data_IF_802693614499
#
_entry.id   IF_802693614499
#
_cell.length_a   1.000
_cell.length_b   1.000
_cell.length_c   1.000
_cell.angle_alpha   90.00
_cell.angle_beta   90.00
_cell.angle_gamma   90.00
#
_symmetry.space_group_name_H-M   'P 1'
#
loop_
_entity.id
_entity.type
_entity.pdbx_description
1 polymer ?
#
# COMPACT_ATOMS: atom_id res chain seq x y z
N UNK A 1 20.60 24.70 -12.03
CA UNK A 1 21.25 23.39 -12.87
C UNK A 1 20.05 22.50 -13.77
N UNK A 2 20.38 21.69 -14.59
CA UNK A 2 19.42 21.48 -15.81
C UNK A 2 18.47 20.02 -14.69
N UNK A 3 17.63 19.55 -14.30
CA UNK A 3 16.79 18.73 -13.85
C UNK A 3 17.53 17.50 -14.49
N UNK A 4 17.89 16.59 -13.32
CA UNK A 4 18.91 15.46 -13.47
C UNK A 4 19.02 14.67 -11.96
N UNK A 5 18.81 13.49 -12.17
CA UNK A 5 19.08 12.28 -10.94
C UNK A 5 19.65 13.38 -9.89
N UNK A 6 20.83 14.03 -9.82
CA UNK A 6 21.89 14.44 -8.77
C UNK A 6 21.16 15.43 -8.47
N UNK A 7 19.96 16.24 -9.07
CA UNK A 7 19.84 17.57 -8.95
C UNK A 7 18.32 17.60 -8.31
N UNK A 8 17.50 16.80 -9.01
CA UNK A 8 16.73 16.64 -8.36
C UNK A 8 16.12 16.69 -6.94
N UNK A 9 15.26 17.56 -6.52
CA UNK A 9 14.89 17.80 -4.87
C UNK A 9 14.21 17.16 -4.05
N UNK A 10 13.37 16.15 -4.93
CA UNK A 10 12.85 15.12 -4.52
C UNK A 10 13.41 13.90 -4.54
N UNK A 11 13.52 13.01 -3.26
CA UNK A 11 14.66 11.66 -3.35
C UNK A 11 14.02 10.26 -4.02
N UNK A 12 12.51 10.94 -4.66
CA UNK A 12 11.75 10.00 -5.54
C UNK A 12 12.38 9.92 -6.68
N UNK A 13 12.72 11.12 -7.23
CA UNK A 13 12.72 11.05 -8.61
C UNK A 13 14.62 11.52 -9.10
N UNK A 14 15.15 11.57 -7.98
CA UNK A 14 16.17 11.66 -7.70
C UNK A 14 17.08 10.25 -7.36
N UNK A 15 17.43 10.09 -5.93
CA UNK A 15 18.53 8.89 -4.91
C UNK A 15 17.33 7.97 -5.16
N UNK A 16 16.21 7.74 -5.35
CA UNK A 16 15.25 6.23 -5.56
C UNK A 16 14.66 6.06 -6.79
N UNK A 17 15.21 6.78 -7.86
CA UNK A 17 14.63 6.92 -9.32
C UNK A 17 14.37 5.71 -10.01
N UNK A 18 15.21 5.06 -9.65
CA UNK A 18 16.00 3.24 -10.13
C UNK A 18 15.12 2.09 -9.53
N UNK A 19 14.23 2.84 -8.28
CA UNK A 19 13.19 2.20 -7.65
C UNK A 19 12.18 2.26 -8.19
N UNK A 20 11.22 3.50 -8.07
CA UNK A 20 10.11 4.46 -8.41
C UNK A 20 9.98 4.48 -9.88
N UNK A 21 10.96 4.39 -11.07
CA UNK A 21 10.39 4.21 -12.63
C UNK A 21 8.91 3.50 -12.41
N UNK A 22 8.55 2.41 -12.43
CA UNK A 22 7.59 1.75 -12.97
C UNK A 22 6.62 3.24 -12.60
N UNK A 23 6.26 3.89 -11.33
CA UNK A 23 5.06 4.58 -11.21
C UNK A 23 5.35 5.87 -12.53
N UNK A 24 5.98 6.46 -12.62
CA UNK A 24 5.74 8.24 -14.17
C UNK A 24 5.13 7.43 -15.06
N UNK A 25 4.60 6.18 -15.18
CA UNK A 25 3.54 5.66 -16.19
C UNK A 25 2.15 6.42 -15.71
N UNK A 26 1.99 6.60 -14.21
CA UNK A 26 1.15 6.57 -13.71
C UNK A 26 0.71 8.03 -13.07
N UNK A 27 1.73 8.34 -12.69
CA UNK A 27 1.71 9.58 -11.61
C UNK A 27 2.61 11.24 -12.37
N UNK A 28 3.09 10.77 -13.38
CA UNK A 28 4.14 11.94 -14.41
C UNK A 28 3.45 13.06 -14.69
N UNK A 29 3.52 14.13 -15.03
CA UNK A 29 3.17 15.24 -15.74
C UNK A 29 2.91 14.36 -17.19
N UNK A 30 4.01 13.43 -17.69
CA UNK A 30 3.11 12.84 -19.02
C UNK A 30 2.39 11.71 -18.70
N UNK A 31 2.19 11.33 -17.61
CA UNK A 31 1.03 10.29 -17.40
C UNK A 31 -0.45 10.99 -17.47
N UNK A 32 -0.26 11.76 -16.46
CA UNK A 32 -1.56 13.30 -16.28
C UNK A 32 -2.13 13.42 -17.78
N UNK A 33 -1.73 13.55 -18.67
CA UNK A 33 -1.71 14.24 -20.01
C UNK A 33 -2.53 13.03 -20.70
N UNK A 34 -1.54 12.14 -20.79
CA UNK A 34 -2.03 10.60 -21.54
C UNK A 34 -3.22 9.74 -20.80
N UNK A 35 -3.60 10.26 -19.72
CA UNK A 35 -4.72 9.34 -18.92
C UNK A 35 -6.29 10.66 -19.56
N UNK A 36 -5.43 11.56 -19.94
CA UNK A 36 -6.81 12.99 -19.95
C UNK A 36 -7.20 12.68 -21.47
N UNK A 37 -5.74 12.40 -22.25
CA UNK A 37 -6.08 11.76 -23.75
C UNK A 37 -6.84 11.20 -23.85
N UNK A 38 -6.83 10.00 -23.25
CA UNK A 38 -7.77 8.60 -22.87
C UNK A 38 -8.86 8.66 -22.92
N UNK A 39 -9.29 9.56 -21.97
CA UNK A 39 -10.38 9.97 -21.37
C UNK A 39 -11.32 10.17 -22.35
N UNK A 40 -10.66 11.49 -23.53
CA UNK A 40 -10.96 12.70 -24.11
C UNK A 40 -11.59 11.22 -25.65
N UNK A 41 -11.24 10.75 -25.96
CA UNK A 41 -11.22 9.74 -26.97
C UNK A 41 -11.91 9.05 -26.25
N UNK A 42 -12.18 8.35 -25.39
CA UNK A 42 -13.22 7.32 -25.17
C UNK A 42 -14.40 7.91 -24.73
N UNK A 43 -14.37 8.92 -24.33
CA UNK A 43 -15.45 9.64 -24.55
C UNK A 43 -16.17 10.00 -25.99
N UNK A 44 -15.24 10.70 -26.87
CA UNK A 44 -15.88 10.82 -27.97
C UNK A 44 -16.37 9.58 -28.99
N UNK A 45 -15.49 8.41 -28.67
CA UNK A 45 -16.19 7.45 -29.35
C UNK A 45 -17.55 6.78 -28.88
N UNK A 46 -17.60 6.98 -27.36
CA UNK A 46 -18.99 6.25 -26.29
C UNK A 46 -19.91 7.55 -26.99
N UNK A 47 -19.51 8.75 -27.60
CA UNK A 47 -20.68 9.65 -28.47
C UNK A 47 -20.82 9.11 -29.62
N UNK A 48 -19.94 9.11 -30.32
CA UNK A 48 -20.39 8.15 -31.77
C UNK A 48 -21.20 7.01 -31.40
N UNK A 49 -21.23 6.27 -30.35
CA UNK A 49 -21.92 5.17 -30.37
C UNK A 49 -23.91 5.28 -30.26
N UNK A 50 -23.64 6.37 -29.71
CA UNK A 50 -25.25 7.53 -29.92
C UNK A 50 -25.45 7.74 -31.30
N UNK A 51 -27.01 7.43 -31.50
CA UNK A 51 -27.52 7.65 -32.55
C UNK A 51 -28.14 9.62 -32.66
N UNK A 52 -26.55 10.30 -32.22
CA UNK A 52 -26.59 11.67 -32.70
C UNK A 52 -26.86 12.22 -34.14
N UNK A 53 -27.61 12.73 -34.24
CA UNK A 53 -27.79 13.57 -35.63
C UNK A 53 -26.10 13.97 -36.50
N UNK A 54 -25.52 14.76 -35.93
CA UNK A 54 -24.56 15.06 -36.22
C UNK A 54 -23.12 13.95 -35.97
N UNK A 55 -23.36 13.14 -35.39
CA UNK A 55 -22.46 11.61 -35.31
C UNK A 55 -22.61 10.37 -36.03
N UNK A 56 -23.96 10.54 -37.01
CA UNK A 56 -24.49 9.33 -37.14
C UNK A 56 -24.10 8.36 -38.55
N UNK A 57 -23.18 9.64 -39.59
CA UNK A 57 -22.57 9.45 -40.35
C UNK A 57 -20.93 8.98 -40.06
N UNK A 58 -20.40 8.80 -39.10
CA UNK A 58 -19.21 8.92 -38.45
C UNK A 58 -18.59 7.41 -38.75
N UNK A 59 -17.56 7.24 -39.38
CA UNK A 59 -16.91 5.91 -39.62
C UNK A 59 -16.12 5.36 -38.32
N UNK A 60 -17.00 3.92 -38.25
CA UNK A 60 -16.75 3.72 -36.67
C UNK A 60 -15.62 2.51 -36.87
N UNK A 61 -15.01 2.63 -38.42
CA UNK A 61 -13.38 1.55 -39.00
C UNK A 61 -12.73 2.72 -37.95
N UNK A 62 -12.88 4.39 -37.95
CA UNK A 62 -11.58 4.89 -37.56
C UNK A 62 -11.58 5.12 -35.66
N UNK A 63 -12.27 3.30 -34.99
CA UNK A 63 -11.94 3.90 -33.85
C UNK A 63 -10.57 3.75 -32.94
N UNK A 64 -10.04 2.60 -33.88
CA UNK A 64 -8.98 2.33 -33.44
C UNK A 64 -7.82 2.85 -33.86
N UNK A 65 -7.90 3.61 -34.87
CA UNK A 65 -6.80 4.88 -35.10
C UNK A 65 -7.12 5.93 -34.01
N UNK A 66 -8.17 6.22 -33.46
CA UNK A 66 -8.58 7.04 -32.70
C UNK A 66 -7.88 6.65 -31.28
N UNK A 67 -8.21 5.47 -30.58
CA UNK A 67 -7.37 4.96 -29.62
C UNK A 67 -6.11 5.14 -29.65
N UNK A 68 -5.55 5.02 -31.14
CA UNK A 68 -3.39 4.90 -31.56
C UNK A 68 -3.10 6.72 -30.59
N UNK A 69 -4.11 7.10 -30.39
CA UNK A 69 -3.43 8.39 -30.14
C UNK A 69 -3.07 8.33 -28.92
N UNK A 70 -4.05 7.35 -27.94
CA UNK A 70 -3.19 7.63 -26.38
C UNK A 70 -2.75 6.03 -25.99
N UNK A 71 -2.69 5.12 -26.99
CA UNK A 71 -2.25 3.91 -26.72
C UNK A 71 -0.16 4.26 -27.35
N UNK A 72 -0.04 5.22 -28.59
CA UNK A 72 0.86 4.94 -29.01
C UNK A 72 1.50 7.10 -28.44
N UNK A 73 1.16 7.28 -27.85
CA UNK A 73 1.34 8.42 -26.65
C UNK A 73 2.61 8.70 -26.48
N UNK A 74 3.62 9.34 -26.36
CA UNK A 74 4.76 9.76 -26.26
C UNK A 74 5.16 10.66 -25.64
N UNK A 75 6.31 11.22 -25.58
CA UNK A 75 7.15 12.67 -24.47
C UNK A 75 6.59 13.93 -25.55
N UNK A 76 7.54 13.41 -26.87
CA UNK A 76 6.88 14.14 -28.02
C UNK A 76 5.60 14.99 -27.79
N UNK A 77 4.88 14.07 -28.16
CA UNK A 77 2.74 14.33 -28.11
C UNK A 77 2.86 15.22 -26.77
N UNK A 78 3.26 14.63 -25.53
CA UNK A 78 3.15 15.82 -24.20
C UNK A 78 3.69 16.59 -24.18
N UNK A 79 5.35 16.88 -24.65
CA UNK A 79 5.43 18.11 -24.68
C UNK A 79 5.03 19.12 -25.73
N UNK A 80 3.90 18.67 -26.76
CA UNK A 80 3.22 19.45 -27.77
C UNK A 80 1.94 20.04 -26.80
N UNK A 81 1.27 19.34 -25.76
CA UNK A 81 0.12 19.74 -25.11
C UNK A 81 0.88 21.04 -23.96
N UNK A 82 1.87 20.56 -23.34
CA UNK A 82 2.35 21.84 -22.46
C UNK A 82 2.86 22.92 -23.51
N UNK A 83 3.58 22.84 -24.96
CA UNK A 83 3.42 24.16 -25.85
C UNK A 83 2.12 25.11 -26.26
N UNK A 84 0.88 24.30 -26.41
CA UNK A 84 -0.24 24.63 -26.27
C UNK A 84 -0.43 25.49 -25.09
N UNK A 85 -0.75 24.54 -23.96
CA UNK A 85 -0.71 25.16 -22.23
C UNK A 85 -0.29 26.57 -22.12
N UNK A 86 1.32 26.72 -22.51
CA UNK A 86 1.81 28.06 -22.41
C UNK A 86 1.40 29.08 -23.27
N UNK A 87 0.10 29.20 -24.17
CA UNK A 87 -0.49 30.27 -24.92
C UNK A 87 -1.74 29.95 -24.23
N UNK A 88 -1.89 28.97 -24.13
CA UNK A 88 -3.60 28.94 -23.73
C UNK A 88 -4.23 29.42 -21.91
N UNK A 89 -2.52 28.87 -20.99
CA UNK A 89 -2.81 28.74 -19.30
C UNK A 89 -4.06 28.04 -19.09
N UNK A 90 -4.30 26.88 -19.91
CA UNK A 90 -5.12 25.93 -19.50
C UNK A 90 -4.91 24.98 -19.72
N UNK A 91 -4.71 23.67 -18.76
CA UNK A 91 -4.11 22.57 -19.24
C UNK A 91 -5.06 21.52 -20.03
N UNK A 92 -6.40 21.14 -19.57
CA UNK A 92 -7.29 20.20 -20.20
C UNK A 92 -7.68 20.98 -21.53
N UNK A 93 -8.17 22.05 -21.40
CA UNK A 93 -7.99 22.69 -22.99
C UNK A 93 -7.36 23.13 -24.03
N UNK A 94 -5.58 22.30 -23.34
CA UNK A 94 -4.83 22.30 -24.32
C UNK A 94 -4.48 20.56 -24.70
N UNK A 95 -4.93 20.14 -23.83
CA UNK A 95 -5.02 18.57 -24.02
C UNK A 95 -6.66 18.41 -25.37
N UNK A 96 -7.64 18.95 -25.05
CA UNK A 96 -8.51 19.35 -26.62
C UNK A 96 -7.94 19.85 -27.72
N UNK A 97 -7.06 20.94 -27.86
CA UNK A 97 -6.67 21.31 -29.22
C UNK A 97 -5.69 20.70 -29.45
N UNK A 98 -4.89 19.86 -28.59
CA UNK A 98 -4.12 18.59 -29.12
C UNK A 98 -4.83 17.35 -30.07
N UNK A 99 -5.83 17.52 -29.32
CA UNK A 99 -6.96 16.00 -30.01
C UNK A 99 -7.42 16.66 -31.18
N UNK A 100 -7.69 17.72 -31.26
CA UNK A 100 -8.15 18.88 -32.81
C UNK A 100 -7.00 18.52 -33.60
N UNK A 101 -5.76 18.66 -32.79
CA UNK A 101 -4.58 18.92 -34.38
C UNK A 101 -4.40 17.23 -34.77
N UNK A 102 -4.44 16.13 -33.64
CA UNK A 102 -4.49 15.02 -34.23
C UNK A 102 -5.74 14.43 -35.33
N UNK A 103 -6.69 15.01 -34.57
CA UNK A 103 -8.31 14.51 -36.13
C UNK A 103 -7.68 15.37 -37.32
N UNK A 104 -6.81 16.59 -37.09
CA UNK A 104 -6.57 17.17 -38.77
C UNK A 104 -5.25 16.25 -39.50
N UNK A 105 -4.08 15.37 -38.76
CA UNK A 105 -3.71 14.61 -38.99
C UNK A 105 -4.11 13.80 -39.65
N UNK A 106 -5.17 12.83 -38.81
CA UNK A 106 -6.38 11.75 -39.69
C UNK A 106 -6.57 12.01 -40.71
N UNK A 107 -7.76 13.20 -41.08
CA UNK A 107 -8.18 13.52 -41.98
C UNK A 107 -9.39 13.34 -42.07
N UNK A 108 -10.03 14.54 -42.90
CA UNK A 108 -11.54 14.18 -42.80
C UNK A 108 -12.47 14.34 -41.89
N UNK A 109 -12.24 14.67 -40.41
CA UNK A 109 -12.22 14.87 -39.26
C UNK A 109 -13.22 16.24 -38.84
N UNK A 110 -13.21 16.90 -39.84
CA UNK A 110 -13.50 18.60 -39.25
C UNK A 110 -15.30 18.59 -39.24
N UNK A 111 -15.72 18.34 -39.56
CA UNK A 111 -17.20 17.88 -38.76
C UNK A 111 -17.53 17.24 -37.68
N UNK A 112 -16.72 17.22 -36.54
CA UNK A 112 -16.81 16.04 -35.99
C UNK A 112 -15.87 16.77 -34.73
N UNK A 113 -14.81 17.58 -34.90
CA UNK A 113 -14.20 17.96 -33.95
C UNK A 113 -14.57 18.88 -32.71
N UNK A 114 -15.57 19.53 -33.19
CA UNK A 114 -16.09 20.23 -31.94
C UNK A 114 -17.12 19.04 -31.09
N UNK A 115 -17.12 18.08 -31.70
CA UNK A 115 -17.52 16.85 -30.20
C UNK A 115 -16.34 16.51 -29.19
N UNK A 116 -15.13 16.87 -29.51
CA UNK A 116 -13.99 16.85 -28.41
C UNK A 116 -14.83 17.37 -27.22
N UNK A 117 -14.36 16.77 -26.18
CA UNK A 117 -14.92 17.61 -24.66
C UNK A 117 -16.24 18.25 -24.83
N UNK A 118 -17.09 17.93 -25.73
CA UNK A 118 -18.47 18.38 -25.81
C UNK A 118 -19.49 18.12 -24.51
N UNK A 119 -19.76 19.37 -24.19
CA UNK A 119 -20.52 19.20 -22.74
C UNK A 119 -20.41 19.09 -21.54
N UNK A 120 -18.33 18.81 -21.34
CA UNK A 120 -17.98 18.32 -20.72
C UNK A 120 -17.28 19.68 -19.99
N UNK A 121 -17.11 19.99 -18.67
CA UNK A 121 -15.76 20.48 -17.75
C UNK A 121 -14.63 20.05 -17.82
N UNK A 122 -13.39 20.26 -17.07
CA UNK A 122 -12.16 19.84 -17.11
C UNK A 122 -12.26 18.94 -15.93
N UNK A 123 -13.27 19.19 -14.98
CA UNK A 123 -13.29 17.75 -13.64
C UNK A 123 -13.87 16.63 -14.27
N UNK A 124 -14.84 17.09 -15.05
CA UNK A 124 -14.65 14.69 -16.35
C UNK A 124 -13.77 14.46 -16.53
N UNK A 125 -13.28 15.66 -16.96
CA UNK A 125 -11.29 14.77 -17.14
C UNK A 125 -10.76 14.33 -16.57
N UNK A 126 -10.58 15.12 -15.12
CA UNK A 126 -9.91 14.84 -14.17
C UNK A 126 -10.27 14.09 -13.25
N UNK A 127 -11.13 14.62 -12.50
CA UNK A 127 -12.08 12.88 -12.04
C UNK A 127 -12.51 11.87 -11.93
N UNK A 128 -12.19 11.69 -13.66
CA UNK A 128 -12.08 10.29 -14.49
C UNK A 128 -10.55 10.06 -14.28
N UNK A 129 -10.05 10.80 -15.19
CA UNK A 129 -8.17 9.83 -15.02
C UNK A 129 -7.40 9.74 -14.23
N UNK A 130 -7.32 10.54 -13.18
CA UNK A 130 -6.93 10.88 -11.60
C UNK A 130 -7.27 9.32 -10.83
N UNK A 131 -8.63 8.78 -10.53
CA UNK A 131 -8.88 7.65 -10.28
C UNK A 131 -8.45 6.55 -10.89
N UNK A 132 -8.55 6.44 -12.68
CA UNK A 132 -8.25 5.55 -13.22
C UNK A 132 -6.96 5.23 -13.40
N UNK A 133 -5.89 6.02 -13.24
CA UNK A 133 -4.06 6.01 -12.85
C UNK A 133 -4.30 5.21 -11.34
N UNK A 134 -4.80 5.88 -10.46
CA UNK A 134 -4.28 5.44 -9.40
C UNK A 134 -4.91 3.51 -9.47
N UNK A 135 -6.09 3.51 -9.62
CA UNK A 135 -6.59 2.16 -10.08
C UNK A 135 -5.58 1.47 -10.81
N UNK A 136 -5.34 2.02 -12.25
CA UNK A 136 -4.05 1.26 -12.87
C UNK A 136 -2.58 1.14 -11.40
N UNK A 137 -2.43 1.80 -11.25
CA UNK A 137 -0.77 2.08 -10.39
C UNK A 137 -1.08 0.73 -9.32
N UNK A 138 -2.26 0.85 -8.36
CA UNK A 138 -2.64 -0.37 -7.50
C UNK A 138 -2.23 -1.32 -7.89
N UNK A 139 -3.03 -1.83 -9.28
CA UNK A 139 -3.23 -3.16 -10.10
C UNK A 139 -2.07 -3.56 -10.58
N UNK A 140 -1.44 -2.87 -11.13
CA UNK A 140 -0.14 -2.98 -11.65
C UNK A 140 1.57 -2.71 -11.09
N UNK A 141 1.36 -1.93 -9.93
CA UNK A 141 2.47 -2.09 -8.76
C UNK A 141 2.57 -1.92 -7.23
N UNK A 142 1.23 -1.58 -7.05
CA UNK A 142 1.60 -1.81 -5.86
C UNK A 142 1.09 -3.19 -5.19
N UNK A 143 -0.40 -4.07 -6.00
CA UNK A 143 -0.67 -5.21 -5.05
C UNK A 143 0.28 -6.34 -5.48
N UNK A 144 1.10 -6.16 -6.78
CA UNK A 144 1.76 -7.08 -7.03
C UNK A 144 3.17 -7.29 -5.77
N UNK A 145 3.59 -5.91 -5.11
CA UNK A 145 4.50 -5.58 -4.36
C UNK A 145 4.03 -6.24 -2.70
N UNK A 146 3.23 -5.53 -2.51
CA UNK A 146 2.61 -6.31 -1.08
C UNK A 146 2.17 -8.09 -1.01
N UNK A 147 2.23 -8.17 -2.38
CA UNK A 147 1.45 -9.98 -2.35
C UNK A 147 2.76 -10.73 -2.24
N UNK A 148 4.06 -9.90 -3.11
CA UNK A 148 5.34 -10.60 -2.84
C UNK A 148 5.88 -10.28 -1.26
N UNK A 149 5.81 -9.45 -0.60
CA UNK A 149 5.87 -9.23 0.82
C UNK A 149 5.44 -10.17 1.75
N UNK A 150 4.49 -10.50 1.10
CA UNK A 150 3.32 -11.35 2.20
C UNK A 150 3.87 -12.80 1.95
N UNK A 151 3.98 -13.21 1.14
CA UNK A 151 4.37 -14.57 0.17
C UNK A 151 5.80 -14.85 1.08
N UNK A 152 6.74 -13.76 1.03
CA UNK A 152 8.53 -13.67 1.45
C UNK A 152 8.00 -14.17 3.39
N UNK A 153 6.79 -13.51 3.83
CA UNK A 153 6.74 -13.41 5.20
C UNK A 153 6.06 -14.85 5.29
N UNK A 154 4.88 -15.65 4.49
CA UNK A 154 4.98 -16.89 4.67
C UNK A 154 5.82 -18.00 4.64
N UNK A 155 6.82 -17.50 3.68
CA UNK A 155 8.23 -18.72 3.81
C UNK A 155 8.49 -18.78 4.71
N UNK A 156 9.02 -17.82 5.35
CA UNK A 156 9.79 -17.46 6.85
C UNK A 156 8.87 -17.98 7.99
N UNK A 157 7.59 -18.04 7.62
CA UNK A 157 6.49 -18.46 8.60
C UNK A 157 6.97 -20.09 8.67
N UNK A 158 6.25 -20.79 7.33
CA UNK A 158 6.63 -21.48 7.44
C UNK A 158 8.04 -22.32 7.24
N UNK A 159 9.15 -22.03 7.26
CA UNK A 159 10.75 -22.63 7.39
C UNK A 159 11.01 -22.48 9.38
N UNK A 160 10.24 -21.29 9.65
CA UNK A 160 10.59 -20.96 11.44
C UNK A 160 9.36 -21.49 12.07
N UNK A 161 8.71 -22.36 11.69
CA UNK A 161 7.08 -22.40 12.27
C UNK A 161 7.38 -23.59 13.70
N UNK A 162 8.45 -24.24 14.28
CA UNK A 162 8.75 -25.30 14.93
C UNK A 162 10.15 -24.49 15.88
N UNK A 163 10.47 -23.70 15.39
CA UNK A 163 11.53 -22.34 15.84
C UNK A 163 10.55 -22.01 17.71
N UNK A 164 11.23 -22.25 18.88
CA UNK A 164 10.44 -21.72 20.05
C UNK A 164 10.88 -20.83 20.40
N UNK A 165 10.52 -19.30 20.80
CA UNK A 165 11.22 -18.03 20.88
C UNK A 165 10.71 -17.59 22.24
N UNK A 166 11.69 -17.12 22.75
CA UNK A 166 11.21 -16.07 24.22
C UNK A 166 10.55 -14.85 23.87
N UNK A 167 8.64 -14.99 23.84
CA UNK A 167 7.83 -13.60 24.09
C UNK A 167 8.33 -12.73 24.67
N UNK A 168 8.25 -11.67 24.71
CA UNK A 168 8.38 -10.62 25.70
C UNK A 168 7.24 -9.77 25.87
N UNK A 169 6.90 -9.46 27.11
CA UNK A 169 5.69 -8.08 27.23
C UNK A 169 6.11 -7.28 28.08
N UNK A 170 6.21 -6.27 27.60
CA UNK A 170 6.41 -4.82 28.60
C UNK A 170 8.12 -4.88 28.60
N UNK A 171 8.68 -5.41 27.71
CA UNK A 171 9.98 -5.66 27.53
C UNK A 171 10.70 -6.99 28.31
N UNK A 172 9.73 -7.50 28.84
CA UNK A 172 10.18 -8.86 29.93
C UNK A 172 9.98 -9.77 29.39
N UNK A 173 10.64 -11.15 29.80
CA UNK A 173 10.14 -12.37 29.26
C UNK A 173 9.26 -12.52 29.78
N UNK A 174 8.34 -13.35 28.80
CA UNK A 174 6.71 -13.89 29.06
C UNK A 174 6.96 -15.74 28.44
N UNK A 175 5.71 -16.20 28.49
CA UNK A 175 5.72 -17.58 28.02
C UNK A 175 5.72 -17.41 26.50
N UNK A 176 6.85 -18.49 26.54
CA UNK A 176 7.44 -18.86 25.04
C UNK A 176 6.44 -19.02 23.93
N UNK A 177 6.35 -18.56 22.95
CA UNK A 177 6.17 -18.69 21.76
C UNK A 177 6.76 -19.39 20.49
N UNK A 178 6.44 -19.53 18.94
CA UNK A 178 7.12 -20.05 18.03
C UNK A 178 7.33 -18.99 16.98
N UNK A 179 8.78 -18.71 16.50
CA UNK A 179 9.24 -17.68 15.47
C UNK A 179 7.99 -17.28 14.18
N UNK A 180 7.73 -18.69 13.64
CA UNK A 180 6.91 -18.83 12.45
C UNK A 180 5.52 -18.44 13.18
N UNK A 181 4.93 -18.70 14.32
CA UNK A 181 3.52 -17.90 14.27
C UNK A 181 3.55 -16.61 14.74
N UNK A 182 4.60 -15.54 15.32
CA UNK A 182 5.12 -14.32 15.31
C UNK A 182 4.76 -13.70 13.54
N UNK A 183 5.59 -14.51 13.23
CA UNK A 183 5.45 -13.48 11.31
C UNK A 183 4.09 -14.10 10.98
N UNK A 184 3.84 -15.07 10.98
CA UNK A 184 2.01 -15.01 11.01
C UNK A 184 0.90 -14.25 11.39
N UNK A 185 1.41 -13.49 12.47
CA UNK A 185 1.09 -12.74 12.71
C UNK A 185 0.69 -11.36 11.75
N UNK A 186 1.96 -10.88 10.92
CA UNK A 186 2.13 -10.46 9.78
C UNK A 186 1.28 -10.81 8.71
N UNK A 187 1.51 -11.60 8.35
CA UNK A 187 0.82 -12.20 7.12
C UNK A 187 -0.42 -12.45 7.28
N UNK A 188 -0.90 -12.52 8.17
CA UNK A 188 -2.72 -12.44 8.41
C UNK A 188 -2.88 -10.93 8.59
N UNK A 189 -1.98 -10.15 9.00
CA UNK A 189 -2.87 -8.75 9.41
C UNK A 189 -2.42 -7.93 7.98
N UNK A 190 -1.67 -8.04 6.96
CA UNK A 190 -1.12 -7.76 5.75
C UNK A 190 -2.52 -8.18 4.68
N UNK A 191 -2.43 -9.37 4.63
CA UNK A 191 -3.66 -10.19 4.06
C UNK A 191 -4.86 -9.68 4.03
N UNK A 192 -5.32 -9.35 5.15
CA UNK A 192 -6.27 -8.99 5.83
C UNK A 192 -6.90 -7.63 5.15
N UNK A 193 -5.46 -6.48 5.34
CA UNK A 193 -5.61 -5.32 5.23
C UNK A 193 -5.57 -4.76 3.58
N UNK A 194 -5.04 -5.80 2.81
CA UNK A 194 -4.95 -6.12 1.21
C UNK A 194 -6.46 -6.57 0.75
N UNK A 195 -6.48 -7.43 1.36
CA UNK A 195 -8.29 -7.43 0.81
C UNK A 195 -9.31 -6.18 1.15
N UNK A 196 -9.58 -5.38 2.22
CA UNK A 196 -9.65 -4.02 2.27
C UNK A 196 -9.73 -3.19 1.20
N UNK A 197 -8.30 -2.95 1.15
CA UNK A 197 -8.01 -2.28 0.13
C UNK A 197 -8.52 -2.14 -1.53
N UNK A 198 -8.35 -3.84 -1.85
CA UNK A 198 -8.75 -4.36 -3.05
C UNK A 198 -10.63 -4.34 -3.26
N UNK A 199 -11.41 -3.89 -2.09
CA UNK A 199 -12.46 -3.85 -1.93
C UNK A 199 -13.06 -2.52 -1.86
N UNK A 200 -11.52 -1.54 -1.69
CA UNK A 200 -12.46 -0.27 -1.85
C UNK A 200 -12.91 0.27 -3.59
N UNK A 201 -13.84 1.26 -3.30
CA UNK A 201 -14.74 1.14 -4.49
C UNK A 201 -13.66 2.34 -5.18
N UNK A 202 -13.37 2.16 -6.70
CA UNK A 202 -12.96 2.81 -7.42
C UNK A 202 -13.95 3.87 -8.15
N UNK A 203 -13.96 4.70 -7.74
CA UNK A 203 -15.26 6.55 -8.30
C UNK A 203 -14.87 7.25 -8.93
N UNK A 204 -15.84 8.06 -9.71
CA UNK A 204 -15.18 8.88 -10.53
C UNK A 204 -16.57 10.42 -10.83
N UNK A 205 -16.25 10.95 -10.75
CA UNK A 205 -16.85 12.42 -11.37
C UNK A 205 -17.40 12.35 -12.50
N UNK A 206 -18.79 12.25 -13.06
CA UNK A 206 -19.12 12.48 -14.56
C UNK A 206 -20.61 13.37 -14.50
N UNK A 207 -20.33 14.32 -14.74
CA UNK A 207 -21.96 14.89 -15.44
C UNK A 207 -21.90 16.58 -15.52
N UNK A 208 -20.73 17.31 -16.24
CA UNK A 208 -20.87 18.33 -16.65
C UNK A 208 -20.48 19.19 -15.37
N UNK A 209 -20.65 20.59 -15.74
CA UNK A 209 -20.10 21.31 -14.87
C UNK A 209 -20.13 21.97 -13.58
N UNK A 210 -21.57 21.35 -12.87
CA UNK A 210 -22.48 20.80 -11.72
C UNK A 210 -23.38 19.81 -11.40
N UNK A 211 -22.49 18.05 -12.03
CA UNK A 211 -22.67 17.12 -11.69
C UNK A 211 -24.37 16.86 -12.62
N UNK A 212 -24.86 17.87 -12.96
CA UNK A 212 -26.53 17.47 -13.53
C UNK A 212 -26.29 17.43 -15.31
N UNK A 213 -25.49 17.45 -15.58
CA UNK A 213 -25.50 17.33 -17.36
C UNK A 213 -26.18 18.61 -17.72
N UNK A 214 -26.35 19.90 -17.03
CA UNK A 214 -26.82 20.76 -18.19
C UNK A 214 -26.44 21.48 -19.76
N UNK A 215 -25.05 21.23 -19.82
CA UNK A 215 -24.82 21.47 -21.31
C UNK A 215 -25.09 20.18 -22.48
N UNK A 216 -24.83 19.03 -22.02
CA UNK A 216 -25.65 17.89 -22.20
C UNK A 216 -27.19 17.75 -22.87
N UNK A 217 -27.99 17.77 -21.62
CA UNK A 217 -29.43 18.02 -21.08
C UNK A 217 -30.55 19.19 -22.46
N UNK A 218 -29.75 20.73 -22.72
CA UNK A 218 -29.94 21.50 -23.43
C UNK A 218 -29.91 21.26 -24.73
N UNK A 219 -28.88 20.71 -25.03
CA UNK A 219 -28.46 20.20 -26.32
C UNK A 219 -28.91 18.97 -26.99
N UNK A 220 -29.59 18.03 -26.07
CA UNK A 220 -30.48 16.79 -26.43
C UNK A 220 -31.29 16.51 -25.80
N UNK A 221 -32.19 16.99 -25.63
CA UNK A 221 -33.32 16.75 -24.12
C UNK A 221 -33.98 15.09 -24.38
N UNK A 222 -33.53 14.62 -24.76
CA UNK A 222 -34.63 13.16 -25.86
C UNK A 222 -33.74 12.28 -24.68
N UNK A 223 -31.91 12.32 -24.97
CA UNK A 223 -31.14 11.10 -24.37
C UNK A 223 -31.10 11.30 -23.02
N UNK A 224 -30.68 10.00 -22.27
CA UNK A 224 -30.76 9.73 -20.60
C UNK A 224 -29.36 9.55 -20.66
N UNK A 225 -28.82 10.93 -20.07
CA UNK A 225 -27.43 11.13 -20.24
C UNK A 225 -26.90 10.67 -18.62
N UNK A 226 -27.75 10.58 -18.02
CA UNK A 226 -27.73 9.78 -16.21
C UNK A 226 -26.78 8.05 -16.50
N UNK A 227 -27.81 7.33 -17.62
CA UNK A 227 -27.75 6.42 -18.40
C UNK A 227 -26.19 6.27 -18.81
N UNK A 228 -26.47 7.27 -20.03
CA UNK A 228 -24.70 7.77 -20.62
C UNK A 228 -23.72 7.54 -19.18
N UNK A 229 -23.57 8.36 -19.34
CA UNK A 229 -22.43 8.61 -17.79
C UNK A 229 -22.04 7.30 -17.01
N UNK A 230 -23.19 6.96 -16.71
CA UNK A 230 -23.06 5.76 -15.88
C UNK A 230 -22.60 4.54 -16.93
N UNK A 231 -22.93 4.34 -17.80
CA UNK A 231 -22.06 3.37 -18.77
C UNK A 231 -20.77 3.52 -19.23
N UNK A 232 -20.42 4.35 -19.55
CA UNK A 232 -19.11 5.60 -20.10
C UNK A 232 -18.27 5.18 -18.64
N UNK A 233 -18.52 5.42 -17.79
CA UNK A 233 -17.78 5.22 -16.39
C UNK A 233 -17.40 3.95 -16.36
N UNK A 234 -18.16 2.91 -16.34
CA UNK A 234 -18.59 2.07 -16.36
C UNK A 234 -17.54 1.09 -17.04
N UNK A 235 -18.11 1.00 -18.13
CA UNK A 235 -17.55 -0.01 -19.55
C UNK A 235 -16.39 0.58 -20.23
N UNK A 236 -16.16 1.78 -20.27
CA UNK A 236 -15.03 2.53 -20.97
C UNK A 236 -14.04 2.57 -19.83
N UNK A 237 -14.28 3.20 -19.11
CA UNK A 237 -13.05 3.27 -17.59
C UNK A 237 -12.89 2.62 -16.77
N UNK A 238 -13.79 1.25 -16.38
CA UNK A 238 -13.98 0.22 -15.33
C UNK A 238 -13.82 0.97 -13.71
N UNK A 239 -14.73 2.27 -13.99
CA UNK A 239 -15.00 2.55 -12.39
C UNK A 239 -16.14 2.41 -12.37
N UNK A 240 -16.48 3.68 -11.21
CA UNK A 240 -17.83 3.34 -10.52
C UNK A 240 -18.83 5.10 -10.59
N UNK A 241 -19.28 5.54 -11.14
CA UNK A 241 -19.96 7.03 -11.22
C UNK A 241 -20.39 6.98 -9.79
N UNK A 242 -19.65 8.71 -9.61
CA UNK A 242 -20.42 9.13 -8.30
C UNK A 242 -22.08 9.61 -8.86
N UNK A 243 -23.33 9.43 -8.42
CA UNK A 243 -24.21 9.42 -8.61
C UNK A 243 -25.10 11.43 -8.35
N UNK A 244 -24.31 11.77 -7.23
CA UNK A 244 -24.32 13.03 -6.86
C UNK A 244 -23.36 13.84 -6.49
N UNK A 245 -22.77 14.90 -7.19
CA UNK A 245 -21.68 15.38 -7.21
C UNK A 245 -21.83 16.99 -7.27
N UNK A 246 -20.69 17.41 -7.26
CA UNK A 246 -20.72 19.10 -7.54
C UNK A 246 -20.02 19.15 -8.83
N UNK A 247 -19.23 20.10 -8.97
CA UNK A 247 -18.22 20.51 -10.32
C UNK A 247 -17.51 18.92 -10.17
N UNK A 248 -16.95 18.61 -8.42
CA UNK A 248 -15.80 17.81 -9.12
C UNK A 248 -16.25 16.32 -8.28
N UNK A 249 -15.60 15.63 -7.69
CA UNK A 249 -15.82 14.06 -6.99
C UNK A 249 -15.81 14.82 -5.37
N UNK A 250 -17.06 14.01 -4.54
CA UNK A 250 -16.93 14.04 -3.20
C UNK A 250 -15.49 13.34 -2.56
N UNK A 251 -14.46 12.48 -3.42
CA UNK A 251 -13.34 12.21 -2.80
C UNK A 251 -13.40 11.35 -1.92
N UNK A 252 -14.40 10.45 -1.35
CA UNK A 252 -14.76 10.03 0.22
C UNK A 252 -14.39 8.44 0.08
N UNK A 253 -14.60 7.78 -1.15
CA UNK A 253 -14.00 6.46 -1.68
C UNK A 253 -12.49 6.60 -2.05
N UNK A 254 -12.03 7.44 -2.94
CA UNK A 254 -10.47 8.14 -2.92
C UNK A 254 -9.86 8.21 -0.97
N UNK A 255 -10.33 8.89 -0.55
CA UNK A 255 -9.70 9.10 0.42
C UNK A 255 -10.30 7.50 1.89
N UNK A 256 -10.78 6.79 1.50
CA UNK A 256 -10.60 4.92 2.16
C UNK A 256 -9.80 4.50 1.13
N UNK A 257 -9.14 4.55 0.07
CA UNK A 257 -8.07 4.08 -0.42
C UNK A 257 -6.86 4.15 0.32
N UNK A 258 -6.43 5.57 0.37
CA UNK A 258 -5.75 6.27 1.03
C UNK A 258 -5.57 5.59 2.41
N UNK A 259 -6.75 5.79 3.29
CA UNK A 259 -6.51 5.13 4.94
C UNK A 259 -6.08 3.81 4.85
N UNK A 260 -6.97 2.71 3.73
CA UNK A 260 -6.37 1.47 3.51
C UNK A 260 -4.54 1.28 3.81
N UNK A 261 -4.23 2.27 2.60
CA UNK A 261 -2.66 1.90 2.46
C UNK A 261 -2.18 2.28 3.71
N UNK A 262 -2.54 3.35 4.44
CA UNK A 262 -1.78 4.12 5.64
C UNK A 262 -2.14 2.59 6.85
N UNK A 263 -3.45 1.75 6.95
CA UNK A 263 -3.11 0.86 8.05
C UNK A 263 -2.19 -0.40 7.02
N UNK A 264 -1.90 -0.46 6.40
CA UNK A 264 -0.92 -1.46 5.52
C UNK A 264 0.55 -0.71 6.14
N UNK A 265 0.76 0.27 5.47
CA UNK A 265 2.10 1.02 5.91
C UNK A 265 2.44 0.68 7.32
N UNK A 266 1.85 0.86 8.46
CA UNK A 266 1.27 1.08 9.80
C UNK A 266 1.27 -0.56 10.24
N UNK A 267 1.32 -1.49 9.42
CA UNK A 267 1.54 -2.53 10.18
C UNK A 267 2.86 -3.09 9.02
N UNK A 268 3.49 -3.01 8.37
CA UNK A 268 4.65 -2.61 7.95
C UNK A 268 6.03 -1.96 8.84
N UNK A 269 5.62 -0.74 9.20
CA UNK A 269 6.24 -0.54 10.39
C UNK A 269 6.43 -0.95 12.04
N UNK A 270 5.25 -1.58 12.09
CA UNK A 270 5.44 -2.66 12.96
C UNK A 270 6.69 -3.43 13.21
N UNK A 271 5.93 -4.56 11.46
CA UNK A 271 7.20 -5.66 11.38
C UNK A 271 8.57 -5.15 11.39
N UNK A 272 8.98 -3.93 10.93
CA UNK A 272 10.34 -3.24 10.70
C UNK A 272 11.04 -3.54 12.16
N UNK A 273 9.77 -2.82 13.12
CA UNK A 273 10.68 -2.38 14.15
C UNK A 273 10.63 -4.02 15.10
N UNK A 274 9.92 -4.94 14.89
CA UNK A 274 9.94 -5.97 15.14
C UNK A 274 11.65 -6.58 14.98
N UNK A 275 11.41 -6.95 13.71
CA UNK A 275 12.96 -7.24 13.20
C UNK A 275 13.96 -6.44 13.24
N UNK A 276 14.11 -5.46 13.40
CA UNK A 276 15.02 -4.29 13.62
C UNK A 276 15.55 -5.01 15.33
N UNK A 277 14.57 -5.18 16.53
CA UNK A 277 14.41 -5.64 17.84
C UNK A 277 14.82 -6.95 17.40
N UNK A 278 14.76 -7.89 17.11
CA UNK A 278 15.47 -9.15 16.71
C UNK A 278 16.77 -8.97 16.36
N UNK A 279 17.04 -8.53 15.49
CA UNK A 279 18.39 -8.44 15.18
C UNK A 279 19.41 -7.88 16.40
N UNK A 280 18.93 -6.82 17.00
CA UNK A 280 19.38 -5.92 17.89
C UNK A 280 19.43 -6.78 19.79
N UNK A 281 18.61 -8.27 19.24
CA UNK A 281 18.76 -9.32 20.28
C UNK A 281 20.16 -10.20 20.04
N UNK A 282 20.28 -10.38 18.52
CA UNK A 282 20.84 -11.19 18.15
C UNK A 282 20.27 -12.75 17.76
N UNK A 283 19.54 -12.66 17.75
CA UNK A 283 17.93 -13.55 17.05
C UNK A 283 18.08 -13.96 15.78
N UNK A 284 18.69 -12.65 14.86
CA UNK A 284 19.24 -12.47 13.43
C UNK A 284 20.37 -12.17 13.07
N UNK A 285 20.74 -12.45 12.27
CA UNK A 285 22.51 -12.14 11.89
C UNK A 285 21.98 -11.43 10.48
N UNK A 286 23.04 -10.42 9.87
CA UNK A 286 22.86 -10.27 8.55
C UNK A 286 23.41 -10.56 7.67
N UNK A 287 23.49 -11.67 6.15
CA UNK A 287 24.27 -11.30 5.52
C UNK A 287 25.23 -10.12 4.80
N UNK A 288 26.06 -10.24 4.87
CA UNK A 288 27.49 -9.52 4.49
C UNK A 288 27.67 -9.64 3.09
N UNK A 289 27.44 -8.62 2.33
CA UNK A 289 27.57 -8.47 0.89
C UNK A 289 28.95 -7.90 0.35
N UNK A 290 29.92 -8.85 -0.32
CA UNK A 290 31.22 -8.26 -0.37
C UNK A 290 31.82 -7.26 -1.18
N UNK A 291 32.25 -6.40 -0.49
CA UNK A 291 32.54 -4.83 -0.65
C UNK A 291 31.72 -3.69 0.37
N UNK A 292 30.52 -4.58 1.08
CA UNK A 292 30.09 -3.51 1.73
C UNK A 292 30.17 -3.05 2.79
N UNK A 293 30.15 -1.83 3.13
CA UNK A 293 30.59 -1.07 4.45
C UNK A 293 29.58 -1.32 5.69
N UNK A 294 29.61 -1.83 6.63
CA UNK A 294 29.02 -2.18 7.45
C UNK A 294 28.41 -0.59 8.61
N UNK A 295 29.89 0.06 8.89
CA UNK A 295 29.85 0.65 9.33
C UNK A 295 30.75 1.61 8.76
N UNK A 296 31.12 3.03 9.04
CA UNK A 296 32.47 4.08 8.91
C UNK A 296 33.23 3.70 9.70
N UNK A 297 32.97 3.42 11.41
CA UNK A 297 34.20 3.28 12.39
C UNK A 297 33.97 1.81 12.56
N UNK A 298 33.43 1.19 12.69
CA UNK A 298 33.13 -0.47 13.14
C UNK A 298 32.96 -1.19 11.90
N UNK A 299 33.71 -1.98 11.41
CA UNK A 299 33.95 -2.44 9.94
C UNK A 299 33.07 -4.24 10.86
N UNK A 300 32.62 -4.27 12.19
CA UNK A 300 32.43 -5.58 12.28
C UNK A 300 30.86 -5.04 12.53
N UNK A 301 30.33 -4.41 12.43
CA UNK A 301 28.97 -3.81 12.42
C UNK A 301 28.12 -3.76 11.28
N UNK A 302 27.03 -4.61 11.49
CA UNK A 302 26.31 -5.06 10.65
C UNK A 302 25.11 -4.27 10.67
N UNK A 303 24.63 -3.10 10.71
CA UNK A 303 23.16 -2.05 10.87
C UNK A 303 22.30 -2.70 9.89
N UNK A 304 20.77 -2.50 10.95
CA UNK A 304 19.53 -3.25 9.98
C UNK A 304 19.01 -1.78 9.29
N UNK A 305 19.74 -1.11 8.04
CA UNK A 305 19.40 0.09 7.77
C UNK A 305 18.00 -0.72 6.75
N UNK A 306 17.91 -1.43 6.07
CA UNK A 306 17.30 -1.62 5.36
C UNK A 306 15.48 -1.37 5.58
N UNK A 307 15.57 -1.82 7.26
CA UNK A 307 14.45 -1.91 7.67
C UNK A 307 14.00 -0.38 8.47
N UNK A 308 15.43 0.52 9.45
CA UNK A 308 15.17 1.84 9.61
C UNK A 308 14.56 2.68 8.03
N UNK A 309 15.20 2.31 6.84
CA UNK A 309 14.87 3.12 5.89
C UNK A 309 13.49 2.73 5.01
N UNK A 310 12.62 1.65 5.23
CA UNK A 310 11.67 1.30 4.99
C UNK A 310 10.41 2.08 6.57
N UNK A 311 10.89 2.23 7.33
CA UNK A 311 10.28 2.48 8.35
C UNK A 311 10.11 4.53 8.37
N UNK A 312 11.20 5.00 7.65
CA UNK A 312 11.43 6.24 7.32
C UNK A 312 10.59 6.96 6.21
N UNK A 313 10.48 5.89 5.14
CA UNK A 313 9.66 6.36 3.88
C UNK A 313 8.17 6.67 4.00
N UNK A 314 7.88 4.99 4.99
CA UNK A 314 6.13 5.17 5.44
C UNK A 314 5.50 5.61 6.48
N UNK A 315 6.73 6.57 6.87
CA UNK A 315 5.87 7.79 7.97
C UNK A 315 5.52 8.88 7.02
N UNK A 316 6.59 9.22 6.08
CA UNK A 316 6.21 10.22 4.67
C UNK A 316 5.19 10.55 4.09
N UNK A 317 4.91 8.62 3.57
CA UNK A 317 3.77 8.18 2.90
C UNK A 317 2.92 8.30 4.35
N UNK A 318 2.48 7.90 4.76
CA UNK A 318 1.44 8.12 5.39
C UNK A 318 1.18 9.30 6.42
N UNK A 319 1.63 10.47 6.51
CA UNK A 319 1.73 11.91 6.60
C UNK A 319 1.03 12.45 5.42
N UNK A 320 1.54 12.20 4.11
CA UNK A 320 0.94 12.45 2.97
C UNK A 320 -0.46 11.94 2.63
N UNK A 321 -0.69 10.93 2.82
CA UNK A 321 -2.00 9.80 2.68
C UNK A 321 -2.91 10.32 3.20
N UNK A 322 -2.76 10.78 4.89
CA UNK A 322 -3.48 11.46 5.33
C UNK A 322 -4.16 12.42 5.59
N UNK A 323 -3.27 13.69 4.99
CA UNK A 323 -3.48 14.67 4.57
C UNK A 323 -4.14 14.60 3.56
N UNK A 324 -4.42 13.79 2.23
CA UNK A 324 -5.15 13.97 1.01
C UNK A 324 -6.31 13.18 1.24
N UNK A 325 -6.42 12.08 2.22
CA UNK A 325 -8.06 11.75 2.61
C UNK A 325 -9.14 13.42 3.21
N UNK A 326 -7.85 13.51 3.96
CA UNK A 326 -8.79 14.59 4.97
C UNK A 326 -9.01 15.99 3.83
N UNK A 327 -7.91 16.57 3.19
CA UNK A 327 -8.22 17.54 2.80
C UNK A 327 -8.98 17.45 1.34
N UNK A 328 -8.97 16.31 0.30
CA UNK A 328 -10.06 16.30 -0.95
C UNK A 328 -11.29 16.36 -0.67
N UNK A 329 -11.81 15.65 0.32
CA UNK A 329 -13.69 16.08 0.26
C UNK A 329 -13.38 17.35 1.08
N UNK A 330 -13.12 17.94 1.43
CA UNK A 330 -13.37 19.76 1.56
C UNK A 330 -12.89 20.63 0.35
N UNK A 331 -14.35 21.27 -0.01
CA UNK A 331 -13.71 22.31 -1.04
C UNK A 331 -14.91 23.40 -0.94
N UNK A 332 -15.39 24.27 -1.53
CA UNK A 332 -15.51 25.38 -1.70
C UNK A 332 -16.72 25.67 -2.59
N UNK A 333 -18.00 25.48 -1.87
CA UNK A 333 -19.53 25.72 -3.15
C UNK A 333 -19.43 24.68 -4.01
N UNK A 334 -19.05 24.83 -4.94
CA UNK A 334 -19.49 23.41 -6.54
C UNK A 334 -17.70 23.59 -6.23
N UNK A 335 -16.88 24.29 -6.20
CA UNK A 335 -15.22 23.91 -6.27
C UNK A 335 -14.51 24.91 -5.94
N UNK A 336 -13.06 24.58 -5.48
CA UNK A 336 -11.60 26.05 -5.53
C UNK A 336 -11.09 24.86 -6.34
N UNK A 337 -9.78 25.29 -6.14
CA UNK A 337 -8.49 24.91 -7.04
C UNK A 337 -7.75 23.47 -6.38
N UNK A 338 -7.94 23.80 -4.83
CA UNK A 338 -7.10 23.42 -4.07
C UNK A 338 -7.24 21.70 -4.33
N UNK A 339 -7.68 20.87 -4.95
CA UNK A 339 -7.63 19.16 -5.19
C UNK A 339 -6.82 19.52 -6.26
N UNK A 340 -6.73 20.48 -7.36
CA UNK A 340 -5.95 20.04 -8.51
C UNK A 340 -4.08 20.63 -8.12
N UNK A 341 -4.36 21.00 -6.73
CA UNK A 341 -2.80 21.05 -6.55
C UNK A 341 -2.10 19.88 -5.23
N UNK A 342 -3.09 19.55 -4.69
CA UNK A 342 -2.90 18.59 -3.91
C UNK A 342 -2.19 16.81 -4.54
N UNK A 343 -3.39 16.78 -5.49
CA UNK A 343 -3.82 15.34 -6.24
C UNK A 343 -2.46 15.43 -7.39
N UNK A 344 -1.69 16.59 -7.47
CA UNK A 344 -0.61 16.20 -8.10
C UNK A 344 0.44 15.78 -7.26
N UNK A 345 0.43 15.25 -5.82
CA UNK A 345 0.73 14.87 -4.97
C UNK A 345 0.19 13.59 -4.88
N UNK A 346 -0.32 13.06 -5.66
CA UNK A 346 -0.77 11.60 -5.25
C UNK A 346 0.23 10.50 -5.68
N UNK A 347 1.11 10.22 -6.29
CA UNK A 347 2.30 9.68 -6.97
C UNK A 347 2.96 9.58 -5.83
N UNK A 348 3.59 10.64 -4.30
CA UNK A 348 4.39 10.87 -3.43
C UNK A 348 4.34 9.68 -2.36
N UNK A 349 2.94 9.24 -2.04
CA UNK A 349 3.11 8.04 -0.80
C UNK A 349 3.33 7.12 -1.48
N UNK A 350 2.87 6.94 -2.93
CA UNK A 350 3.17 6.10 -3.86
C UNK A 350 4.84 5.51 -3.98
N UNK A 351 5.40 6.46 -4.27
CA UNK A 351 6.46 6.44 -4.07
C UNK A 351 7.74 5.95 -3.32
N UNK A 352 7.02 6.93 -2.15
CA UNK A 352 7.78 6.30 -0.43
C UNK A 352 7.35 4.50 0.00
N UNK A 353 6.22 4.66 -0.28
CA UNK A 353 5.65 3.20 0.30
C UNK A 353 6.32 2.03 -0.50
N UNK A 354 6.76 2.32 -2.56
CA UNK A 354 7.32 1.26 -3.17
C UNK A 354 9.13 1.09 -2.38
N UNK A 355 9.13 2.29 -1.74
CA UNK A 355 10.76 2.58 -1.78
C UNK A 355 11.00 1.55 -0.24
N UNK A 356 9.65 1.65 0.52
CA UNK A 356 9.52 1.27 1.18
C UNK A 356 9.66 -0.47 1.62
N UNK A 357 8.60 -0.99 1.39
CA UNK A 357 8.49 -2.11 0.65
C UNK A 357 9.58 -3.32 0.33
N UNK A 358 10.13 -2.43 -0.78
CA UNK A 358 11.56 -3.08 -1.49
C UNK A 358 12.85 -3.21 -0.35
N UNK A 359 12.62 -2.18 0.31
CA UNK A 359 13.41 -2.16 1.84
C UNK A 359 13.33 -3.58 2.24
N UNK A 360 12.25 -3.22 2.95
CA UNK A 360 11.89 -4.43 3.85
C UNK A 360 12.55 -5.69 2.95
N UNK A 361 12.07 -6.31 2.09
CA UNK A 361 12.09 -7.24 1.34
C UNK A 361 13.81 -7.77 1.11
N UNK A 362 14.21 -6.38 0.88
CA UNK A 362 16.05 -6.30 0.76
C UNK A 362 16.26 -6.71 2.18
N UNK A 363 15.67 -6.49 3.53
CA UNK A 363 16.18 -6.89 4.86
C UNK A 363 16.04 -8.16 5.22
N UNK A 364 14.35 -8.42 4.81
CA UNK A 364 14.13 -9.79 4.93
C UNK A 364 15.37 -10.64 4.30
N UNK A 365 15.27 -10.35 3.47
CA UNK A 365 16.16 -11.68 2.41
C UNK A 365 18.13 -11.94 2.92
N UNK A 366 17.84 -10.71 3.69
CA UNK A 366 19.38 -10.87 4.65
C UNK A 366 19.63 -11.42 5.54
N UNK A 367 18.17 -11.98 6.31
CA UNK A 367 18.16 -12.46 7.47
C UNK A 367 18.70 -13.50 7.73
N UNK A 368 19.84 -13.95 8.65
CA UNK A 368 19.99 -15.63 9.14
C UNK A 368 19.78 -15.45 10.62
N UNK A 369 19.01 -16.79 10.66
CA UNK A 369 18.46 -17.30 11.79
C UNK A 369 19.42 -17.80 12.86
N UNK A 370 19.86 -16.87 13.89
CA UNK A 370 20.22 -17.29 15.01
C UNK A 370 20.21 -18.37 16.36
N UNK A 371 19.62 -19.51 15.62
CA UNK A 371 18.61 -20.21 17.09
C UNK A 371 19.39 -20.44 18.20
N UNK A 372 20.75 -20.73 17.97
CA UNK A 372 21.45 -21.22 19.66
C UNK A 372 21.65 -19.75 20.12
N UNK A 373 21.15 -18.85 19.65
CA UNK A 373 20.51 -17.63 20.79
C UNK A 373 19.40 -17.53 21.47
N UNK A 374 18.50 -17.87 20.25
CA UNK A 374 16.99 -18.08 21.01
C UNK A 374 17.07 -19.37 22.10
N UNK A 375 17.61 -20.14 21.52
CA UNK A 375 17.54 -21.43 22.84
C UNK A 375 18.37 -20.97 24.07
N UNK A 376 19.56 -19.87 23.73
CA UNK A 376 20.05 -20.20 25.26
C UNK A 376 19.52 -18.81 26.05
N UNK A 377 18.83 -18.06 25.39
CA UNK A 377 17.64 -17.39 26.11
C UNK A 377 16.65 -17.73 26.66
N UNK A 378 15.63 -18.69 26.13
CA UNK A 378 14.71 -19.48 26.51
C UNK A 378 15.35 -20.64 28.18
N UNK A 379 16.83 -21.19 27.91
CA UNK A 379 17.14 -22.11 28.83
C UNK A 379 17.79 -21.01 30.06
N UNK A 380 18.30 -19.85 29.98
CA UNK A 380 18.18 -18.87 30.77
C UNK A 380 17.33 -18.28 31.70
N UNK A 381 16.00 -18.61 30.76
CA UNK A 381 14.64 -18.11 31.70
C UNK A 381 13.35 -19.04 31.97
N UNK A 382 13.93 -19.70 32.87
CA UNK A 382 12.86 -20.88 32.95
C UNK A 382 11.90 -20.79 33.85
N UNK A 383 11.75 -19.34 34.70
CA UNK A 383 11.00 -18.64 35.42
C UNK A 383 9.27 -18.92 34.64
N UNK A 384 9.52 -18.86 32.98
CA UNK A 384 8.30 -19.23 32.15
C UNK A 384 7.22 -20.12 32.39
N UNK A 385 8.09 -20.97 32.86
CA UNK A 385 7.13 -22.48 32.68
C UNK A 385 6.21 -22.35 34.09
N UNK A 386 6.63 -21.11 35.12
CA UNK A 386 5.88 -21.20 35.98
C UNK A 386 3.98 -21.23 35.54
N UNK A 387 3.83 -20.72 34.16
CA UNK A 387 2.46 -20.27 34.41
C UNK A 387 1.93 -21.64 33.66
N UNK A 388 2.62 -22.76 33.35
CA UNK A 388 2.29 -23.99 32.86
C UNK A 388 2.02 -24.85 34.13
N UNK A 389 2.88 -25.02 34.94
CA UNK A 389 2.47 -25.57 36.06
C UNK A 389 1.75 -25.20 36.72
N UNK A 390 1.48 -24.09 37.43
CA UNK A 390 -0.05 -23.33 37.77
C UNK A 390 -1.03 -23.70 37.29
N UNK A 391 -1.03 -23.98 35.83
CA UNK A 391 -2.51 -24.22 35.13
C UNK A 391 -2.32 -25.61 35.43
N UNK A 392 -1.67 -26.52 35.10
CA UNK A 392 -1.50 -28.11 35.62
C UNK A 392 -1.78 -28.26 37.00
N UNK A 393 -2.03 -27.48 38.04
CA UNK A 393 -2.11 -27.72 39.52
C UNK A 393 -3.26 -27.62 39.71
N UNK A 394 -3.85 -26.54 38.63
CA UNK A 394 -4.97 -26.31 39.13
C UNK A 394 -6.47 -26.93 38.41
N UNK A 395 -5.86 -27.74 37.64
CA UNK A 395 -6.50 -28.64 36.95
C UNK A 395 -6.67 -29.81 37.66
N UNK A 396 -5.61 -29.87 39.04
CA UNK A 396 -5.23 -30.89 39.79
C UNK A 396 -6.04 -31.10 41.13
N UNK A 397 -6.90 -29.38 41.31
CA UNK A 397 -7.43 -29.20 42.41
C UNK A 397 -6.90 -28.76 43.59
N UNK A 398 -5.57 -28.43 42.83
CA UNK A 398 -4.05 -28.64 44.35
C UNK A 398 -4.51 -26.66 45.11
N UNK A 399 -4.40 -26.71 46.37
CA UNK A 399 -4.75 -25.60 46.57
C UNK A 399 -3.65 -24.61 46.88
N UNK A 400 -3.81 -23.56 46.82
CA UNK A 400 -2.97 -22.07 46.04
C UNK A 400 -2.01 -22.47 45.74
N UNK A 401 -2.16 -22.44 44.24
CA UNK A 401 -1.38 -22.87 43.11
C UNK A 401 -0.14 -21.73 42.94
N UNK A 402 -0.84 -20.62 42.82
CA UNK A 402 -0.19 -19.45 42.75
C UNK A 402 0.68 -19.02 43.89
N UNK A 403 -0.09 -19.13 45.55
CA UNK A 403 1.26 -18.96 46.55
C UNK A 403 2.29 -19.68 46.53
N UNK A 404 2.28 -20.80 46.49
CA UNK A 404 2.88 -21.85 46.30
C UNK A 404 4.53 -21.80 45.09
N UNK A 405 3.92 -21.24 43.61
CA UNK A 405 4.98 -20.64 42.82
C UNK A 405 5.54 -19.39 43.08
N UNK A 406 4.71 -18.60 43.76
CA UNK A 406 4.60 -17.00 44.02
C UNK A 406 5.96 -17.71 45.24
N UNK A 407 5.89 -18.01 45.82
CA UNK A 407 7.26 -18.50 46.80
C UNK A 407 8.33 -18.71 46.34
N UNK A 408 8.56 -19.93 45.21
CA UNK A 408 9.95 -20.43 44.69
C UNK A 408 10.05 -19.47 43.99
N UNK A 409 9.46 -18.39 43.21
CA UNK A 409 10.11 -17.14 42.02
C UNK A 409 10.67 -15.60 43.01
N UNK A 410 9.91 -15.88 44.16
CA UNK A 410 10.48 -14.66 44.83
C UNK A 410 11.92 -14.73 46.20
N UNK A 411 12.54 -15.99 45.88
CA UNK A 411 13.79 -15.95 46.41
C UNK A 411 14.98 -15.26 45.93
N UNK A 412 14.88 -14.80 45.01
CA UNK A 412 16.45 -13.96 44.84
C UNK A 412 17.47 -14.83 43.74
N UNK A 413 17.25 -16.47 43.65
CA UNK A 413 17.73 -17.30 43.28
C UNK A 413 17.29 -17.69 41.75
N UNK A 414 17.97 -17.43 40.73
CA UNK A 414 18.56 -17.97 39.48
C UNK A 414 17.56 -19.09 39.12
N UNK A 415 16.21 -18.91 38.66
CA UNK A 415 15.22 -20.55 38.53
C UNK A 415 15.45 -20.90 37.47
N UNK A 416 16.28 -22.13 37.51
CA UNK A 416 16.80 -23.03 36.49
C UNK A 416 16.02 -24.48 36.65
N UNK A 417 16.28 -25.35 35.79
CA UNK A 417 15.70 -26.92 35.57
C UNK A 417 15.84 -27.86 36.69
N UNK A 418 17.33 -27.49 37.87
CA UNK A 418 16.98 -28.17 39.04
C UNK A 418 16.26 -27.65 40.30
N UNK A 419 15.96 -26.27 40.25
CA UNK A 419 15.16 -25.64 41.13
C UNK A 419 13.44 -25.81 40.92
N UNK A 420 13.42 -25.93 39.70
CA UNK A 420 11.52 -26.24 39.39
C UNK A 420 11.53 -27.72 39.36
N UNK A 421 12.14 -28.67 39.45
CA UNK A 421 12.50 -30.15 39.30
C UNK A 421 12.03 -30.42 40.81
N UNK A 422 13.35 -29.69 41.47
CA UNK A 422 13.48 -29.39 43.41
C UNK A 422 11.42 -29.16 43.98
N UNK A 423 11.43 -28.38 43.50
CA UNK A 423 9.85 -27.46 43.82
C UNK A 423 8.94 -28.68 43.10
N UNK A 424 8.72 -29.26 42.23
CA UNK A 424 7.64 -30.53 41.68
C UNK A 424 7.99 -31.65 42.36
N UNK A 425 9.34 -32.21 43.04
CA UNK A 425 9.19 -33.24 44.06
C UNK A 425 8.34 -32.92 45.38
N UNK A 426 8.61 -31.51 45.79
CA UNK A 426 7.79 -31.18 47.05
C UNK A 426 6.27 -31.17 46.82
N UNK A 427 5.89 -31.44 45.66
CA UNK A 427 4.21 -31.02 45.42
C UNK A 427 3.42 -31.85 45.83
N UNK A 428 2.43 -32.44 46.62
CA UNK A 428 1.64 -32.97 47.06
C UNK A 428 0.47 -33.50 46.01
N UNK A 429 0.75 -33.96 45.11
CA UNK A 429 0.51 -34.83 43.28
C UNK A 429 0.74 -36.14 43.69
N UNK A 430 -0.03 -36.60 42.41
CA UNK A 430 0.74 -38.04 42.20
C UNK A 430 2.01 -38.12 41.13
N UNK A 431 2.10 -39.47 41.22
CA UNK A 431 3.86 -39.34 40.71
C UNK A 431 3.55 -39.27 38.87
N UNK A 432 2.47 -39.64 38.10
CA UNK A 432 2.16 -39.23 36.96
C UNK A 432 2.27 -37.58 36.73
N UNK A 433 1.61 -36.81 37.68
CA UNK A 433 1.75 -35.69 37.70
C UNK A 433 2.75 -34.95 37.38
N UNK A 434 3.96 -35.28 38.61
CA UNK A 434 4.83 -34.70 38.97
C UNK A 434 5.71 -35.21 37.84
N UNK A 435 5.74 -36.41 37.19
CA UNK A 435 6.94 -36.86 35.92
C UNK A 435 6.24 -35.89 34.38
N UNK A 436 4.88 -35.17 34.42
CA UNK A 436 4.22 -34.29 33.51
C UNK A 436 4.77 -32.96 33.63
N UNK A 437 5.05 -32.43 35.15
CA UNK A 437 5.78 -31.52 35.36
C UNK A 437 6.84 -31.50 34.94
N UNK A 438 7.74 -32.72 35.11
CA UNK A 438 9.20 -32.57 34.92
C UNK A 438 9.11 -32.52 33.60
N UNK A 439 8.44 -32.62 32.46
CA UNK A 439 8.99 -32.73 31.09
C UNK A 439 8.54 -31.66 30.43
N UNK A 440 7.86 -30.59 31.42
CA UNK A 440 8.00 -29.06 30.95
C UNK A 440 9.10 -28.36 30.74
N UNK A 441 9.37 -27.54 29.31
CA UNK A 441 10.65 -26.89 29.35
C UNK A 441 10.62 -25.88 28.44
N UNK A 442 11.00 -24.62 28.52
CA UNK A 442 10.86 -23.35 28.04
C UNK A 442 10.69 -23.36 26.47
N UNK A 443 11.57 -24.28 26.13
CA UNK A 443 11.60 -25.53 24.69
C UNK A 443 10.12 -25.93 23.84
N UNK A 444 9.75 -26.88 24.97
CA UNK A 444 8.06 -27.07 24.53
C UNK A 444 6.94 -26.61 25.07
N UNK A 445 7.47 -25.68 26.04
CA UNK A 445 5.66 -24.43 26.04
C UNK A 445 5.38 -23.32 25.49
N UNK A 446 5.31 -23.97 23.85
CA UNK A 446 4.75 -22.58 23.05
C UNK A 446 3.41 -23.01 22.51
N UNK A 447 2.49 -24.06 23.36
CA UNK A 447 1.25 -23.91 22.40
C UNK A 447 1.13 -25.22 21.35
N UNK A 448 0.02 -24.54 20.62
CA UNK A 448 -0.20 -25.30 19.02
C UNK A 448 0.55 -24.00 18.07
#
# INVERSE_FOLDING_TARGET
MKLDLLTAISPIDGRYRGKTEPLADYFSEYALIRYRVRVEIAYFITLCELPLPQLKDFDHALFETLRGIYLNFNEESAQRVKDIEKVTNHDVKAVEYFIKEEFDKIGGLDAYKEFIHFGLTSQDINNTSVPLSIKEALEETYYPLIEELIAQLQQYADEWKDVPMLAKTHGQPASPTRLGKEIMVYVYRLTEQLRQLKECRMTAKFGGATGNYNAHHVAYPQYDWKAFGNRFVSEKLGLEREQYTTQISNYDCLGSVFDAMRRINTIIIDLDRDFWMYISMDYFKQKIKAGEVGSSAMPHKVNPIDFENSEGNLGIANAVLQFLAMKLPVSRLQRDLTDSTVLRNVGVPFGHGMIAMQSTLKGLRKLILHEEKIEEDLNNTWAVVAEAIQTILRREAYPHPYEALKALTRTNKKMSEETIHEFVQTLNVSDAVKAELMAITPLNYTGI
#
